data_IF_136310888691
#
_entry.id   IF_136310888691
#
_cell.length_a   1.000
_cell.length_b   1.000
_cell.length_c   1.000
_cell.angle_alpha   90.00
_cell.angle_beta   90.00
_cell.angle_gamma   90.00
#
_symmetry.space_group_name_H-M   'P 1'
#
loop_
_entity.id
_entity.type
_entity.pdbx_description
1 polymer ?
#
# COMPACT_ATOMS: atom_id res chain seq x y z
N UNK A 1 25.76 -22.74 -8.16
CA UNK A 1 24.85 -23.54 -7.52
C UNK A 1 23.63 -22.58 -6.90
N UNK A 2 22.59 -23.12 -6.91
CA UNK A 2 21.22 -22.43 -6.74
C UNK A 2 21.15 -22.03 -5.28
N UNK A 3 21.25 -20.86 -4.25
CA UNK A 3 21.03 -20.57 -2.93
C UNK A 3 19.72 -21.26 -2.74
N UNK A 4 19.29 -22.35 -1.64
CA UNK A 4 17.92 -22.90 -1.79
C UNK A 4 17.62 -22.01 -0.27
N UNK A 5 16.70 -20.93 -0.27
CA UNK A 5 16.06 -20.54 1.54
C UNK A 5 15.06 -21.76 1.72
N UNK A 6 15.63 -22.24 2.79
CA UNK A 6 14.85 -23.14 3.57
C UNK A 6 14.04 -22.52 5.01
N UNK A 7 13.96 -21.01 5.27
CA UNK A 7 13.11 -20.48 5.82
C UNK A 7 11.52 -20.87 5.98
N UNK A 8 11.51 -20.86 6.83
CA UNK A 8 9.64 -21.21 7.07
C UNK A 8 9.09 -19.72 6.39
N UNK A 9 8.28 -19.64 5.42
CA UNK A 9 7.45 -18.18 5.01
C UNK A 9 6.07 -18.18 5.09
N UNK A 10 5.54 -17.70 5.62
CA UNK A 10 3.85 -17.82 5.85
C UNK A 10 2.98 -16.50 5.40
N UNK A 11 2.05 -17.47 4.38
CA UNK A 11 1.02 -16.50 3.84
C UNK A 11 -0.04 -15.60 4.73
N UNK A 12 -0.82 -14.85 4.31
CA UNK A 12 -2.01 -14.69 4.79
C UNK A 12 -2.74 -15.42 5.27
N UNK A 13 -3.29 -16.22 4.71
CA UNK A 13 -3.98 -17.39 5.22
C UNK A 13 -3.67 -18.06 6.69
N UNK A 14 -2.56 -17.88 6.89
CA UNK A 14 -1.66 -18.98 8.03
C UNK A 14 -1.26 -17.60 9.18
N UNK A 15 -1.93 -16.90 8.98
CA UNK A 15 -1.87 -16.17 10.82
C UNK A 15 -3.38 -15.34 10.86
N UNK A 16 -3.63 -14.95 12.05
CA UNK A 16 -5.11 -13.97 12.56
C UNK A 16 -4.34 -13.13 13.16
N UNK A 17 -5.06 -11.79 13.20
CA UNK A 17 -5.16 -10.72 14.27
C UNK A 17 -5.02 -11.29 15.65
N UNK A 18 -4.20 -10.89 16.56
CA UNK A 18 -4.95 -11.27 17.95
C UNK A 18 -5.50 -9.39 17.90
N UNK A 19 -6.65 -9.70 18.94
CA UNK A 19 -7.35 -8.45 19.46
C UNK A 19 -6.67 -8.01 20.48
N UNK A 20 -6.20 -6.57 20.49
CA UNK A 20 -5.85 -5.85 21.08
C UNK A 20 -7.17 -4.42 22.01
N UNK A 21 -7.05 -4.68 23.46
CA UNK A 21 -7.79 -3.46 23.43
C UNK A 21 -7.15 -2.21 23.18
N UNK A 22 -8.31 -1.29 21.91
CA UNK A 22 -7.84 -0.02 21.88
C UNK A 22 -8.45 0.95 22.81
N UNK A 23 -7.97 2.17 22.87
CA UNK A 23 -8.25 3.41 23.99
C UNK A 23 -9.54 4.40 22.33
N UNK A 24 -9.40 3.85 21.25
CA UNK A 24 -10.17 4.64 20.12
C UNK A 24 -11.79 4.05 20.33
N UNK A 25 -12.43 5.37 20.29
CA UNK A 25 -13.99 4.93 20.80
C UNK A 25 -14.77 4.58 19.80
N UNK A 26 -14.54 4.83 18.42
CA UNK A 26 -15.16 4.62 16.69
C UNK A 26 -14.42 4.45 16.09
N UNK A 27 -14.46 3.48 14.72
CA UNK A 27 -13.68 3.05 13.88
C UNK A 27 -13.12 4.69 12.81
N UNK A 28 -14.27 5.75 13.10
CA UNK A 28 -14.05 6.48 12.46
C UNK A 28 -13.08 7.61 12.65
N UNK A 29 -12.37 7.34 14.18
CA UNK A 29 -11.12 8.27 14.75
C UNK A 29 -10.11 7.55 13.89
N UNK A 30 -9.66 6.18 13.08
CA UNK A 30 -8.89 5.61 13.17
C UNK A 30 -8.18 6.46 11.93
N UNK A 31 -7.18 7.00 11.81
CA UNK A 31 -6.22 7.53 11.11
C UNK A 31 -5.24 6.60 10.15
N UNK A 32 -5.96 6.39 8.57
CA UNK A 32 -5.33 5.41 7.65
C UNK A 32 -4.21 6.01 7.01
N UNK A 33 -3.97 7.24 6.77
CA UNK A 33 -2.44 7.65 6.33
C UNK A 33 -1.13 7.43 7.05
N UNK A 34 -0.25 7.11 5.98
CA UNK A 34 0.67 7.00 6.08
C UNK A 34 1.63 7.68 5.09
N UNK A 35 2.72 7.81 5.96
CA UNK A 35 4.07 8.18 4.83
C UNK A 35 4.83 7.46 4.38
N UNK A 36 4.85 7.41 2.91
CA UNK A 36 5.91 6.02 2.43
C UNK A 36 7.33 6.94 2.11
N UNK A 37 8.63 6.66 2.28
CA UNK A 37 9.63 6.90 1.95
C UNK A 37 10.34 6.23 0.23
N UNK A 38 10.17 7.00 -0.70
CA UNK A 38 10.49 6.13 -1.94
C UNK A 38 12.27 5.72 -1.47
N UNK A 39 12.43 4.80 -1.84
CA UNK A 39 14.47 4.05 -1.68
C UNK A 39 14.93 5.22 -3.44
N UNK A 40 14.48 5.17 -4.35
CA UNK A 40 15.18 5.60 -5.19
C UNK A 40 15.25 7.10 -5.93
N UNK A 41 14.33 7.56 -5.17
CA UNK A 41 13.90 9.17 -5.80
C UNK A 41 14.04 9.93 -4.33
N UNK A 42 13.97 9.18 -3.16
CA UNK A 42 13.59 10.17 -2.04
C UNK A 42 12.38 10.69 -1.66
N UNK A 43 11.89 10.97 -2.63
CA UNK A 43 10.62 11.64 -2.10
C UNK A 43 9.84 10.84 -1.05
N UNK A 44 8.87 11.72 -0.81
CA UNK A 44 7.40 11.08 0.64
C UNK A 44 6.49 10.95 -0.24
N UNK A 45 6.11 10.60 0.14
CA UNK A 45 4.17 10.36 0.04
C UNK A 45 3.22 10.21 1.07
N UNK A 46 2.30 11.04 1.02
CA UNK A 46 1.42 10.76 2.19
C UNK A 46 0.23 10.00 1.85
N UNK A 47 -0.61 9.16 2.01
CA UNK A 47 -2.19 8.72 2.11
C UNK A 47 -2.01 7.63 2.22
N UNK A 48 -3.02 7.15 1.77
CA UNK A 48 -3.96 5.58 2.39
C UNK A 48 -2.75 4.78 1.48
N UNK A 49 -2.18 3.28 2.46
CA UNK A 49 -1.36 2.79 2.17
C UNK A 49 -1.85 1.29 1.34
N UNK A 50 -2.56 2.41 0.11
CA UNK A 50 -3.63 1.54 -1.03
C UNK A 50 -2.88 1.81 -2.42
N UNK A 51 -1.98 0.87 -3.16
CA UNK A 51 -1.22 1.24 -4.14
C UNK A 51 -1.79 0.25 -5.12
N UNK A 52 -2.35 0.93 -6.58
CA UNK A 52 -2.57 0.44 -7.94
C UNK A 52 -1.18 -0.18 -7.94
N UNK A 53 -1.42 -1.91 -8.41
CA UNK A 53 -0.47 -2.43 -9.44
C UNK A 53 -0.04 -1.99 -10.75
N UNK A 54 0.80 -1.55 -10.88
CA UNK A 54 1.46 -1.66 -12.53
C UNK A 54 1.61 -2.85 -13.42
N UNK A 55 0.18 -2.78 -13.97
CA UNK A 55 -0.62 -4.06 -15.00
C UNK A 55 -1.27 -3.70 -15.92
N UNK A 56 -1.38 -3.87 -17.42
CA UNK A 56 -2.06 -3.53 -18.44
C UNK A 56 -3.34 -3.00 -18.09
N UNK A 57 -4.12 -3.77 -17.25
CA UNK A 57 -5.38 -3.87 -17.18
C UNK A 57 -6.11 -2.90 -16.07
N UNK A 58 -4.95 -2.45 -14.82
CA UNK A 58 -5.05 -1.91 -13.47
C UNK A 58 -4.62 -1.04 -13.24
N UNK A 59 -3.18 -0.77 -13.91
CA UNK A 59 -2.38 0.35 -13.93
C UNK A 59 -3.10 2.23 -15.21
N UNK A 60 -4.40 2.02 -15.22
CA UNK A 60 -4.88 3.12 -16.31
C UNK A 60 -4.76 4.36 -15.78
N UNK A 61 -4.50 5.78 -16.69
CA UNK A 61 -4.41 6.71 -16.28
C UNK A 61 -6.34 7.48 -15.68
N UNK A 62 -7.51 6.45 -16.11
CA UNK A 62 -8.69 6.97 -15.34
C UNK A 62 -8.61 6.12 -14.26
N UNK A 63 -7.83 4.86 -13.55
CA UNK A 63 -8.00 4.85 -12.25
C UNK A 63 -6.70 5.70 -11.55
N UNK A 64 -6.30 6.00 -12.51
CA UNK A 64 -5.46 7.33 -11.18
C UNK A 64 -5.98 8.41 -10.82
N UNK A 65 -6.68 8.70 -11.90
CA UNK A 65 -7.52 9.92 -11.39
C UNK A 65 -8.35 9.17 -10.21
N UNK A 66 -8.95 8.21 -10.52
CA UNK A 66 -10.06 7.94 -9.42
C UNK A 66 -9.24 8.25 -8.06
N UNK A 67 -8.27 6.96 -8.11
CA UNK A 67 -7.60 6.53 -6.84
C UNK A 67 -7.20 8.00 -5.98
N UNK A 68 -6.81 9.07 -6.90
CA UNK A 68 -6.41 10.40 -6.82
C UNK A 68 -7.09 10.55 -5.39
N UNK A 69 -8.73 11.12 -5.94
CA UNK A 69 -9.58 11.60 -5.24
C UNK A 69 -9.94 10.86 -3.75
N UNK A 70 -9.83 10.05 -3.94
CA UNK A 70 -9.65 8.92 -2.61
C UNK A 70 -7.92 8.75 -1.66
N UNK A 71 -7.22 9.61 -1.79
CA UNK A 71 -6.37 9.80 -1.33
C UNK A 71 -4.96 8.77 -1.53
N UNK A 72 -5.40 7.98 -2.25
CA UNK A 72 -4.41 6.81 -2.59
C UNK A 72 -3.44 6.74 -3.99
N UNK A 73 -2.75 5.88 -4.14
CA UNK A 73 -1.64 6.28 -5.07
C UNK A 73 -1.78 5.13 -6.39
N UNK A 74 -1.37 5.77 -7.68
CA UNK A 74 -1.37 4.18 -8.41
C UNK A 74 -0.23 4.99 -9.06
N UNK A 75 0.44 4.07 -9.82
CA UNK A 75 1.26 3.62 -10.20
C UNK A 75 1.99 4.74 -11.60
N UNK A 76 0.83 4.96 -12.51
CA UNK A 76 0.71 5.52 -13.57
C UNK A 76 0.25 6.89 -13.39
N UNK A 77 0.47 7.29 -12.28
CA UNK A 77 0.45 9.13 -12.13
C UNK A 77 2.20 9.35 -12.10
N UNK A 78 2.95 8.33 -11.59
CA UNK A 78 4.53 8.30 -11.88
C UNK A 78 5.36 9.26 -13.45
N UNK A 79 4.39 8.49 -13.99
CA UNK A 79 4.76 8.76 -15.61
C UNK A 79 4.57 10.51 -16.36
N UNK A 80 4.08 11.44 -15.49
CA UNK A 80 3.17 12.50 -16.15
C UNK A 80 4.59 13.57 -15.67
N UNK A 81 4.94 13.38 -14.90
CA UNK A 81 5.63 14.27 -13.97
C UNK A 81 7.64 13.80 -14.04
#
# INVERSE_FOLDING_TARGET
MPRIDADLKLDFKDVLLRPKRSSLKSRAEVDLERTFTFRNSKQTYSGIPIIVANMDTVGTFEMAVVMSQVRCWAFSLCCSH
#
